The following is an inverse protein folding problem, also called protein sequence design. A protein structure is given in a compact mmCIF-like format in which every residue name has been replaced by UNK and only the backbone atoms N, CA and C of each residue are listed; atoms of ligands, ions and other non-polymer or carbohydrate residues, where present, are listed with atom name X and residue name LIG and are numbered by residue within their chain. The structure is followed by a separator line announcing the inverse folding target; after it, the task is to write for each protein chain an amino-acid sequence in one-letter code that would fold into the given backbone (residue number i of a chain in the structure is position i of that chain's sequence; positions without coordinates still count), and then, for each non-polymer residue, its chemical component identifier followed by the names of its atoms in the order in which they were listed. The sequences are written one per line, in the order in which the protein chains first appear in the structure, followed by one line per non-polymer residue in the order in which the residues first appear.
data_IF_885796245819
#
_entry.id   IF_885796245819
#
_cell.length_a   1.000
_cell.length_b   1.000
_cell.length_c   1.000
_cell.angle_alpha   90.00
_cell.angle_beta   90.00
_cell.angle_gamma   90.00
#
_symmetry.space_group_name_H-M   'P 1'
#
loop_
_entity.id
_entity.type
_entity.pdbx_description
1 polymer ?
#
# COMPACT_ATOMS: atom_id res chain seq x y z
N UNK A 1 1.92 -31.68 -22.78
CA UNK A 1 2.85 -31.28 -22.05
C UNK A 1 2.42 -29.71 -21.54
N UNK A 2 2.59 -28.92 -20.84
CA UNK A 2 2.64 -28.15 -19.86
C UNK A 2 3.43 -27.47 -19.83
N UNK A 3 3.60 -25.88 -20.09
CA UNK A 3 5.00 -24.94 -19.75
C UNK A 3 4.78 -24.63 -18.67
N UNK A 4 5.63 -24.27 -17.79
CA UNK A 4 6.57 -24.35 -16.69
C UNK A 4 6.62 -23.00 -17.11
N UNK A 5 6.15 -21.88 -16.05
CA UNK A 5 6.55 -20.27 -15.87
C UNK A 5 7.52 -20.52 -14.79
N UNK A 6 8.96 -20.20 -15.64
CA UNK A 6 9.74 -20.14 -14.78
C UNK A 6 10.00 -18.78 -14.46
N UNK A 7 9.94 -18.77 -13.17
CA UNK A 7 10.15 -17.72 -12.33
C UNK A 7 11.63 -17.38 -12.02
N UNK A 8 12.11 -16.19 -12.96
CA UNK A 8 13.38 -15.99 -13.09
C UNK A 8 14.01 -15.09 -11.59
N UNK A 9 15.20 -15.26 -10.76
CA UNK A 9 15.28 -14.93 -9.65
C UNK A 9 16.34 -13.77 -9.79
N UNK A 10 15.31 -12.26 -9.62
CA UNK A 10 16.15 -10.85 -9.57
C UNK A 10 17.51 -10.99 -8.74
N UNK A 11 18.06 -11.11 -8.95
CA UNK A 11 19.93 -10.69 -8.60
C UNK A 11 19.75 -8.68 -8.66
N UNK A 12 19.80 -8.38 -7.31
CA UNK A 12 19.84 -7.07 -7.46
C UNK A 12 19.32 -6.51 -6.01
N UNK A 13 20.71 -5.87 -5.52
CA UNK A 13 20.36 -5.36 -3.91
C UNK A 13 19.30 -4.02 -3.74
N UNK A 14 18.38 -4.11 -4.17
CA UNK A 14 17.03 -3.11 -3.58
C UNK A 14 16.37 -4.23 -2.55
N UNK A 15 16.25 -2.78 -1.70
CA UNK A 15 15.08 -3.90 -0.35
C UNK A 15 14.33 -4.42 -0.68
N UNK A 16 13.79 -5.55 0.14
CA UNK A 16 12.66 -6.33 -0.17
C UNK A 16 11.22 -5.65 -0.84
N UNK A 17 10.90 -5.67 -1.83
CA UNK A 17 9.62 -4.88 -1.88
C UNK A 17 8.47 -5.11 -1.24
N UNK A 18 7.72 -4.10 -0.82
CA UNK A 18 6.93 -4.52 0.19
C UNK A 18 5.71 -5.32 -0.32
N UNK A 19 5.32 -6.25 0.63
CA UNK A 19 3.69 -7.49 0.26
C UNK A 19 2.71 -6.30 -0.66
N UNK A 20 2.53 -6.81 -1.99
CA UNK A 20 1.56 -6.22 -2.72
C UNK A 20 0.10 -5.84 -1.64
N UNK A 21 -0.02 -7.05 -1.13
CA UNK A 21 -1.01 -7.22 0.13
C UNK A 21 -1.27 -6.24 0.97
N UNK A 22 -0.31 -5.71 1.91
CA UNK A 22 0.39 -4.78 2.46
C UNK A 22 -0.05 -3.17 1.62
N UNK A 23 0.96 -2.86 0.64
CA UNK A 23 0.36 -1.96 -0.23
C UNK A 23 -1.12 -1.26 -0.27
N UNK A 24 -1.96 -2.36 -0.86
CA UNK A 24 -3.04 -2.72 -1.05
C UNK A 24 -4.21 -2.34 -0.14
N UNK A 25 -3.68 -3.05 1.31
CA UNK A 25 -4.70 -2.84 2.60
C UNK A 25 -4.35 -0.64 3.26
N UNK A 26 -3.04 -0.58 2.57
CA UNK A 26 -2.58 0.93 3.02
C UNK A 26 -3.62 1.91 2.25
N UNK A 27 -3.81 1.44 0.93
CA UNK A 27 -4.10 1.94 -0.02
C UNK A 27 -6.23 2.00 0.44
N UNK A 28 -6.43 0.91 0.67
CA UNK A 28 -8.00 0.85 0.84
C UNK A 28 -8.00 1.60 2.24
N UNK A 29 -7.42 1.61 3.22
CA UNK A 29 -7.11 2.72 4.56
C UNK A 29 -7.75 4.55 4.15
N UNK A 30 -6.46 4.33 3.07
CA UNK A 30 -6.75 5.70 2.50
C UNK A 30 -7.80 6.27 1.85
N UNK A 31 -8.15 5.36 0.89
CA UNK A 31 -8.94 5.74 -0.34
C UNK A 31 -10.65 5.48 0.64
N UNK A 32 -11.18 6.13 0.98
CA UNK A 32 -12.66 6.59 1.90
C UNK A 32 -13.75 6.69 1.54
N UNK A 33 -14.01 6.78 0.00
CA UNK A 33 -15.05 6.85 -1.23
C UNK A 33 -15.30 5.82 -1.93
N UNK A 34 -13.74 4.93 -1.71
CA UNK A 34 -13.52 4.05 -2.78
C UNK A 34 -13.64 3.73 -4.32
N UNK A 35 -13.11 5.28 -4.52
CA UNK A 35 -13.29 5.64 -6.13
C UNK A 35 -11.80 4.82 -6.71
N UNK A 36 -10.52 4.35 -6.30
CA UNK A 36 -9.99 3.82 -6.68
C UNK A 36 -8.82 4.77 -6.82
N UNK A 37 -8.78 5.74 -6.45
CA UNK A 37 -7.76 7.10 -6.25
C UNK A 37 -8.03 8.17 -4.96
N UNK A 38 -6.75 8.20 -4.62
CA UNK A 38 -6.75 9.31 -3.21
C UNK A 38 -6.39 11.01 -3.72
N UNK A 39 -8.05 11.01 -3.05
CA UNK A 39 -8.35 12.49 -3.03
C UNK A 39 -7.26 13.89 -2.39
N UNK A 40 -6.79 15.24 -2.29
CA UNK A 40 -6.45 15.97 -1.65
C UNK A 40 -7.01 15.80 -0.25
N UNK A 41 -8.40 15.55 -0.35
CA UNK A 41 -9.24 15.60 1.44
C UNK A 41 -9.44 13.94 2.11
N UNK A 42 -8.78 13.43 1.50
CA UNK A 42 -8.71 11.79 1.87
C UNK A 42 -7.46 11.71 2.08
N UNK A 43 -6.18 12.26 1.40
CA UNK A 43 -4.52 12.25 2.08
C UNK A 43 -4.48 13.13 3.10
N UNK A 44 -5.29 14.66 3.15
CA UNK A 44 -5.60 15.18 4.17
C UNK A 44 -5.60 14.78 5.62
N UNK A 45 -7.15 14.23 5.61
CA UNK A 45 -7.62 13.18 6.63
C UNK A 45 -6.49 12.25 6.99
N UNK A 46 -5.99 11.49 6.30
CA UNK A 46 -5.05 10.45 7.06
C UNK A 46 -3.26 10.76 7.06
N UNK A 47 -3.09 12.05 6.69
CA UNK A 47 -1.75 12.72 7.41
C UNK A 47 -2.23 13.45 8.57
N UNK A 48 -3.13 14.43 8.66
CA UNK A 48 -4.28 14.95 10.14
C UNK A 48 -4.37 13.66 10.99
N UNK A 49 -4.56 12.30 11.01
CA UNK A 49 -4.61 11.67 12.03
C UNK A 49 -3.18 10.82 12.28
N UNK A 50 -2.21 11.38 11.96
CA UNK A 50 -1.04 10.88 12.56
C UNK A 50 -0.85 11.51 14.14
N UNK A 51 -1.35 12.38 14.39
CA UNK A 51 -1.30 12.77 15.76
C UNK A 51 -2.86 12.48 16.65
N UNK A 52 -2.64 11.07 16.78
CA UNK A 52 -3.42 10.89 18.19
C UNK A 52 -2.36 10.28 18.84
N UNK A 53 -2.23 11.59 19.65
CA UNK A 53 -1.29 11.66 21.20
C UNK A 53 -2.69 10.84 21.79
N UNK A 54 -3.05 10.14 22.51
CA UNK A 54 -3.47 10.13 23.80
C UNK A 54 -4.12 11.33 24.50
N UNK A 55 -5.46 11.89 23.96
CA UNK A 55 -6.30 12.39 25.30
C UNK A 55 -6.94 11.59 26.19
N UNK A 56 -6.63 12.02 27.54
CA UNK A 56 -6.57 11.18 28.48
C UNK A 56 -5.85 10.58 29.30
#
# INVERSE_FOLDING_TARGET
MAAGYHHRPNGGGGAPMPDPSFLWNVFQRVDKDRSGIISDNELQQALSNGKSVMSL
#
